data_IF_840810226262
#
_entry.id   IF_840810226262
#
_cell.length_a   1.000
_cell.length_b   1.000
_cell.length_c   1.000
_cell.angle_alpha   90.00
_cell.angle_beta   90.00
_cell.angle_gamma   90.00
#
_symmetry.space_group_name_H-M   'P 1'
#
loop_
_entity.id
_entity.type
_entity.pdbx_description
1 polymer ?
#
# COMPACT_ATOMS: atom_id res chain seq x y z
N UNK A 1 35.35 17.68 -3.71
CA UNK A 1 34.73 17.75 -4.84
C UNK A 1 33.62 16.20 -4.58
N UNK A 2 31.85 16.10 -4.85
CA UNK A 2 31.58 15.38 -4.73
C UNK A 2 32.05 13.99 -6.19
N UNK A 3 32.68 12.73 -5.93
CA UNK A 3 32.55 11.93 -6.85
C UNK A 3 31.21 11.50 -7.83
N UNK A 4 31.49 11.49 -9.03
CA UNK A 4 30.44 10.56 -9.87
C UNK A 4 29.38 9.81 -9.23
N UNK A 5 30.71 8.75 -8.60
CA UNK A 5 29.99 7.38 -7.31
C UNK A 5 29.19 7.96 -6.20
N UNK A 6 29.69 9.04 -6.03
CA UNK A 6 29.14 9.24 -4.33
C UNK A 6 27.47 9.63 -5.14
N UNK A 7 27.40 10.81 -6.44
CA UNK A 7 26.39 11.63 -6.68
C UNK A 7 25.19 10.45 -7.04
N UNK A 8 25.80 9.40 -7.78
CA UNK A 8 24.64 8.10 -8.25
C UNK A 8 24.24 6.91 -7.04
N UNK A 9 25.41 7.10 -5.95
CA UNK A 9 24.83 6.25 -5.04
C UNK A 9 23.97 7.45 -4.17
N UNK A 10 23.34 8.47 -3.92
CA UNK A 10 23.00 9.90 -3.42
C UNK A 10 21.49 9.52 -4.19
N UNK A 11 21.84 9.60 -5.67
CA UNK A 11 20.31 9.40 -6.18
C UNK A 11 19.79 8.24 -6.01
N UNK A 12 20.77 6.92 -6.18
CA UNK A 12 19.85 5.37 -5.67
C UNK A 12 19.42 5.33 -4.53
N UNK A 13 20.00 6.34 -3.56
CA UNK A 13 19.18 6.06 -2.12
C UNK A 13 18.38 7.07 -2.17
N UNK A 14 18.34 8.08 -3.21
CA UNK A 14 16.70 9.17 -2.57
C UNK A 14 15.95 7.83 -3.13
N UNK A 15 15.84 7.89 -4.52
CA UNK A 15 14.72 7.03 -5.44
C UNK A 15 14.44 5.88 -4.25
N UNK A 16 15.54 5.20 -3.83
CA UNK A 16 14.62 3.92 -2.72
C UNK A 16 13.99 4.56 -1.34
N UNK A 17 14.62 5.87 -1.13
CA UNK A 17 13.83 6.42 -0.04
C UNK A 17 12.49 7.17 -0.14
N UNK A 18 12.49 7.16 -1.45
CA UNK A 18 10.79 7.90 -1.95
C UNK A 18 10.12 6.43 -2.65
N UNK A 19 10.84 5.71 -3.08
CA UNK A 19 10.17 4.42 -3.54
C UNK A 19 9.76 3.60 -2.35
N UNK A 20 9.93 3.44 -0.99
CA UNK A 20 9.83 2.93 0.31
C UNK A 20 10.43 1.35 -0.16
N UNK A 21 11.61 1.14 -0.56
CA UNK A 21 12.27 0.21 -0.65
C UNK A 21 12.69 -0.61 0.61
N UNK A 22 13.03 0.89 1.28
CA UNK A 22 13.59 0.04 2.58
C UNK A 22 12.48 -0.19 3.65
N UNK A 23 11.39 -0.54 3.41
CA UNK A 23 10.39 -0.91 4.20
C UNK A 23 9.66 0.43 4.80
N UNK A 24 10.04 1.63 4.43
CA UNK A 24 9.15 2.83 4.83
C UNK A 24 7.95 3.29 3.93
N UNK A 25 7.46 4.34 4.30
CA UNK A 25 6.28 4.88 3.32
C UNK A 25 7.22 5.12 2.23
N UNK A 26 6.26 5.01 1.13
CA UNK A 26 6.29 6.01 -0.23
C UNK A 26 6.53 7.40 0.22
N UNK A 27 7.09 8.46 -0.40
CA UNK A 27 6.96 10.08 -0.13
C UNK A 27 8.30 10.52 -0.92
N UNK A 28 8.13 11.89 -0.44
CA UNK A 28 9.28 12.59 -0.93
C UNK A 28 10.36 13.07 -0.60
N UNK A 29 11.09 12.84 -1.04
CA UNK A 29 13.13 13.23 -0.77
C UNK A 29 13.38 14.32 -1.22
N UNK A 30 14.07 15.12 -0.34
CA UNK A 30 14.68 16.49 -0.76
C UNK A 30 16.07 16.11 -0.23
N UNK A 31 16.50 16.56 -1.68
CA UNK A 31 18.22 16.32 -1.80
C UNK A 31 18.66 17.84 -1.73
N UNK A 32 19.60 18.37 -0.92
CA UNK A 32 20.34 19.50 -1.18
C UNK A 32 21.21 19.77 -1.28
N UNK A 33 21.56 20.25 -2.76
CA UNK A 33 23.61 20.49 -3.25
C UNK A 33 23.39 21.60 -2.73
N UNK A 34 24.54 22.68 -1.68
CA UNK A 34 24.88 23.81 -1.80
C UNK A 34 25.89 23.95 -2.62
N UNK A 35 25.96 24.39 -3.93
CA UNK A 35 27.02 25.48 -4.38
C UNK A 35 27.40 26.73 -3.88
N UNK A 36 28.82 26.43 -4.31
CA UNK A 36 29.70 27.92 -3.98
C UNK A 36 28.98 28.93 -5.09
N UNK A 37 29.40 30.28 -4.65
CA UNK A 37 29.27 31.44 -5.53
C UNK A 37 30.53 31.59 -6.57
N UNK A 38 30.47 31.53 -7.44
CA UNK A 38 29.63 32.29 -8.31
C UNK A 38 29.21 30.98 -9.22
N UNK A 39 27.66 31.30 -9.30
CA UNK A 39 26.74 30.28 -9.51
C UNK A 39 26.29 29.85 -10.83
N UNK A 40 26.96 30.55 -11.53
CA UNK A 40 27.19 30.66 -12.79
C UNK A 40 28.05 29.81 -13.68
N UNK A 41 27.42 28.72 -14.00
CA UNK A 41 28.60 27.65 -14.83
C UNK A 41 30.05 27.92 -15.69
N UNK A 42 30.91 27.87 -14.79
CA UNK A 42 31.85 28.18 -15.51
C UNK A 42 32.86 26.70 -16.37
N UNK A 43 32.79 26.98 -17.93
CA UNK A 43 33.49 25.46 -18.29
C UNK A 43 34.88 25.19 -17.80
N UNK A 44 35.58 24.28 -16.69
CA UNK A 44 36.72 23.71 -16.63
C UNK A 44 37.10 22.62 -17.67
N UNK A 45 38.73 22.51 -18.16
CA UNK A 45 39.03 21.47 -18.98
C UNK A 45 38.64 20.10 -18.19
N UNK A 46 38.35 20.11 -17.23
CA UNK A 46 37.51 18.63 -16.77
C UNK A 46 36.29 17.81 -16.53
N UNK A 47 35.77 19.06 -17.13
CA UNK A 47 33.75 19.14 -17.52
C UNK A 47 33.68 18.70 -18.24
N UNK A 48 34.46 17.55 -19.48
CA UNK A 48 33.75 16.69 -20.23
C UNK A 48 33.39 15.23 -19.71
N UNK A 49 32.03 14.67 -20.59
CA UNK A 49 31.74 13.36 -20.72
C UNK A 49 32.65 12.06 -20.84
N UNK A 50 33.67 12.62 -21.46
CA UNK A 50 35.05 11.60 -21.45
C UNK A 50 35.82 11.32 -19.97
N UNK A 51 35.72 12.39 -19.09
CA UNK A 51 36.25 12.21 -17.55
C UNK A 51 35.15 11.21 -17.10
N UNK A 52 34.14 11.18 -17.43
CA UNK A 52 32.92 10.08 -16.58
C UNK A 52 33.62 8.76 -17.86
N UNK A 53 33.47 8.37 -18.76
CA UNK A 53 34.14 7.36 -19.26
C UNK A 53 35.06 6.48 -18.62
N UNK A 54 36.31 7.23 -18.40
CA UNK A 54 37.58 6.81 -18.13
C UNK A 54 37.65 5.96 -16.70
N UNK A 55 36.14 6.39 -15.91
CA UNK A 55 36.24 4.98 -14.49
C UNK A 55 35.41 4.15 -14.81
N UNK A 56 35.59 3.51 -16.10
CA UNK A 56 34.96 2.28 -16.22
C UNK A 56 33.70 1.59 -16.08
N UNK A 57 32.52 2.48 -15.91
CA UNK A 57 31.74 2.31 -15.06
C UNK A 57 30.46 1.91 -16.32
N UNK A 58 30.27 1.13 -16.29
CA UNK A 58 28.80 0.78 -17.01
C UNK A 58 27.60 1.59 -16.60
N UNK A 59 27.13 2.39 -17.35
CA UNK A 59 26.88 3.61 -17.28
C UNK A 59 24.80 3.02 -17.73
N UNK A 60 24.49 1.63 -18.20
CA UNK A 60 23.46 1.11 -18.91
C UNK A 60 22.94 0.48 -17.39
N UNK A 61 23.55 0.77 -16.48
CA UNK A 61 23.09 -0.37 -15.32
C UNK A 61 22.69 0.39 -13.67
N UNK A 62 22.13 0.10 -12.78
CA UNK A 62 22.36 0.81 -11.51
C UNK A 62 23.80 0.31 -10.85
N UNK A 63 23.85 1.49 -10.37
CA UNK A 63 25.39 1.40 -10.11
C UNK A 63 25.16 0.89 -8.43
N UNK A 64 23.58 0.91 -7.48
CA UNK A 64 23.74 0.49 -6.45
C UNK A 64 22.34 0.20 -6.76
N UNK A 65 22.22 -1.40 -6.19
CA UNK A 65 20.91 -2.07 -6.24
C UNK A 65 20.26 -1.91 -4.60
N UNK A 66 19.34 -2.19 -4.51
CA UNK A 66 18.27 -1.67 -3.18
C UNK A 66 17.35 -2.82 -3.24
N UNK A 67 17.82 -3.68 -2.32
CA UNK A 67 16.58 -4.53 -2.05
C UNK A 67 15.37 -4.20 -1.10
N UNK A 68 14.21 -4.40 -0.61
CA UNK A 68 13.53 -4.11 0.47
C UNK A 68 13.21 -5.48 0.35
N UNK A 69 12.63 -5.59 1.94
CA UNK A 69 12.24 -6.74 2.47
C UNK A 69 10.12 -6.55 2.50
N UNK A 70 9.78 -7.47 2.78
CA UNK A 70 8.06 -7.72 2.59
C UNK A 70 8.28 -8.21 3.86
N UNK A 71 7.37 -7.07 4.81
CA UNK A 71 6.92 -7.36 6.47
C UNK A 71 5.59 -8.21 5.93
N UNK A 72 5.16 -8.92 6.99
CA UNK A 72 4.61 -10.41 6.51
C UNK A 72 4.30 -10.39 7.90
N UNK A 73 2.77 -10.81 8.83
CA UNK A 73 2.65 -11.06 9.85
C UNK A 73 2.91 -11.95 10.33
N UNK A 74 3.24 -12.42 11.84
CA UNK A 74 3.47 -12.97 12.33
C UNK A 74 3.05 -14.22 12.66
N UNK A 75 3.27 -16.14 12.92
CA UNK A 75 1.89 -16.99 12.76
C UNK A 75 0.94 -16.65 14.18
N UNK A 76 1.56 -16.09 15.22
CA UNK A 76 1.00 -15.86 16.22
C UNK A 76 -0.50 -14.62 15.77
N UNK A 77 -0.19 -13.84 15.12
CA UNK A 77 -1.28 -12.62 14.70
C UNK A 77 -1.88 -13.49 13.47
N UNK A 78 -1.36 -14.26 12.65
CA UNK A 78 -2.55 -15.35 11.52
C UNK A 78 -3.38 -16.38 12.14
N UNK A 79 -2.43 -17.02 13.74
CA UNK A 79 -3.83 -17.78 14.49
C UNK A 79 -4.59 -17.09 15.18
N UNK A 80 -4.17 -15.92 15.63
CA UNK A 80 -5.30 -14.76 16.35
C UNK A 80 -6.76 -14.56 15.80
N UNK A 81 -6.17 -14.46 14.36
CA UNK A 81 -6.75 -13.87 13.20
C UNK A 81 -8.09 -15.20 12.77
N UNK A 82 -6.87 -16.24 12.30
CA UNK A 82 -8.35 -17.30 12.55
C UNK A 82 -8.84 -18.01 13.58
N UNK A 83 -8.54 -17.93 14.64
CA UNK A 83 -9.50 -17.99 15.70
C UNK A 83 -10.99 -16.75 15.52
N UNK A 84 -10.23 -15.71 15.67
CA UNK A 84 -11.19 -15.06 15.88
C UNK A 84 -12.40 -15.18 14.36
N UNK A 85 -11.84 -15.39 13.58
CA UNK A 85 -12.67 -15.88 12.43
C UNK A 85 -13.89 -16.93 12.39
N UNK A 86 -13.06 -18.06 12.66
CA UNK A 86 -13.76 -19.29 13.20
C UNK A 86 -14.73 -19.31 14.39
N UNK A 87 -14.93 -18.14 15.06
CA UNK A 87 -15.46 -17.99 16.20
C UNK A 87 -16.75 -17.36 15.72
N UNK A 88 -16.65 -16.21 14.79
CA UNK A 88 -17.67 -15.14 14.28
C UNK A 88 -17.86 -15.57 13.29
N UNK A 89 -19.08 -16.12 12.83
CA UNK A 89 -19.82 -16.12 11.62
C UNK A 89 -20.35 -15.29 10.81
N UNK A 90 -20.84 -13.94 11.55
CA UNK A 90 -21.22 -12.99 11.05
C UNK A 90 -19.98 -11.58 11.01
N UNK A 91 -19.84 -11.13 9.84
CA UNK A 91 -18.45 -10.32 9.33
C UNK A 91 -18.60 -9.53 8.19
N UNK A 92 -17.95 -8.48 8.50
CA UNK A 92 -18.02 -7.73 6.41
C UNK A 92 -16.31 -7.63 6.71
N UNK A 93 -16.23 -7.78 5.21
CA UNK A 93 -14.86 -7.51 4.71
C UNK A 93 -14.47 -5.88 3.89
N UNK A 94 -14.11 -5.05 4.72
CA UNK A 94 -13.91 -3.39 3.79
C UNK A 94 -12.50 -3.66 2.55
N UNK A 95 -12.76 -3.44 1.44
CA UNK A 95 -11.39 -2.95 0.71
C UNK A 95 -11.41 -1.81 0.59
N UNK A 96 -10.56 -1.07 1.36
CA UNK A 96 -10.34 0.87 0.63
C UNK A 96 -9.28 0.87 -0.24
N UNK A 97 -9.23 1.97 -0.80
CA UNK A 97 -7.92 2.22 -1.81
C UNK A 97 -6.91 1.57 -1.65
N UNK A 98 -5.62 1.51 -2.26
CA UNK A 98 -4.60 1.02 -2.79
C UNK A 98 -4.93 -0.34 -2.55
N UNK A 99 -4.49 -1.32 -3.37
CA UNK A 99 -4.31 -2.52 -3.77
C UNK A 99 -3.28 -3.10 -3.08
N UNK A 100 -3.25 -4.39 -2.29
CA UNK A 100 -2.52 -5.41 -1.27
C UNK A 100 -1.39 -6.10 -2.33
N UNK A 101 -1.03 -5.70 -3.45
CA UNK A 101 -0.58 -6.78 -4.27
C UNK A 101 -1.22 -7.39 -4.99
N UNK A 102 -0.62 -8.09 -6.35
CA UNK A 102 -1.20 -8.82 -7.09
C UNK A 102 -2.14 -9.68 -7.42
N UNK A 103 -1.93 -10.85 -6.20
CA UNK A 103 -2.92 -11.35 -5.47
C UNK A 103 -3.98 -11.19 -4.55
N UNK A 104 -3.86 -9.79 -4.20
CA UNK A 104 -4.66 -9.72 -2.88
C UNK A 104 -6.43 -9.60 -3.42
N UNK A 105 -6.90 -9.25 -4.72
CA UNK A 105 -8.57 -9.70 -5.33
C UNK A 105 -8.70 -11.22 -5.07
N UNK A 106 -7.69 -12.21 -5.43
CA UNK A 106 -8.25 -13.48 -5.27
C UNK A 106 -8.22 -13.76 -4.08
N UNK A 107 -6.99 -13.61 -3.13
CA UNK A 107 -6.88 -14.01 -1.77
C UNK A 107 -8.06 -13.33 -0.52
N UNK A 108 -8.98 -12.07 -1.34
CA UNK A 108 -9.64 -11.87 -0.66
C UNK A 108 -11.01 -12.60 -0.74
N UNK A 109 -11.36 -12.27 -2.18
CA UNK A 109 -12.37 -13.21 -2.88
C UNK A 109 -12.41 -14.56 -2.00
N UNK A 110 -11.50 -15.07 -2.08
CA UNK A 110 -10.87 -16.63 -1.63
C UNK A 110 -11.61 -16.34 0.01
N UNK A 111 -11.49 -15.80 0.56
CA UNK A 111 -11.36 -15.36 2.56
C UNK A 111 -13.08 -15.07 2.40
N UNK A 112 -13.58 -14.53 1.52
CA UNK A 112 -14.76 -14.14 1.54
C UNK A 112 -15.64 -15.46 1.59
N UNK A 113 -15.41 -16.40 0.47
CA UNK A 113 -16.13 -17.29 0.30
C UNK A 113 -16.24 -18.54 1.48
N UNK A 114 -15.00 -18.48 1.86
CA UNK A 114 -14.72 -19.30 2.84
C UNK A 114 -15.27 -19.09 4.18
N UNK A 115 -15.17 -17.44 4.55
CA UNK A 115 -16.00 -16.79 5.96
C UNK A 115 -17.65 -16.95 5.64
N UNK A 116 -18.17 -16.78 4.48
CA UNK A 116 -19.25 -16.05 4.10
C UNK A 116 -19.57 -14.66 4.34
N UNK A 117 -18.28 -13.89 4.80
CA UNK A 117 -18.39 -11.99 5.15
C UNK A 117 -18.60 -11.68 3.42
N UNK A 118 -19.66 -10.69 3.62
CA UNK A 118 -19.63 -9.64 1.92
C UNK A 118 -18.36 -8.85 2.16
N UNK A 119 -18.47 -8.56 0.67
CA UNK A 119 -16.57 -6.98 0.05
C UNK A 119 -17.44 -6.11 0.12
N UNK A 120 -17.43 -5.08 0.96
CA UNK A 120 -17.68 -3.59 0.81
C UNK A 120 -16.44 -3.03 0.06
N UNK A 121 -16.58 -3.10 -1.24
CA UNK A 121 -15.42 -2.78 -2.10
C UNK A 121 -15.86 -1.38 -2.47
N UNK A 122 -14.66 -0.94 -2.24
CA UNK A 122 -14.57 0.82 -2.58
C UNK A 122 -14.01 0.81 -4.26
N UNK A 123 -14.44 1.94 -5.15
CA UNK A 123 -14.02 2.04 -6.30
C UNK A 123 -12.48 1.82 -6.61
N UNK A 124 -11.88 2.44 -5.74
CA UNK A 124 -10.54 2.36 -5.93
C UNK A 124 -9.57 1.14 -5.15
N UNK A 125 -10.45 0.37 -4.69
CA UNK A 125 -9.89 -1.11 -4.10
C UNK A 125 -9.33 -2.00 -4.98
N UNK A 126 -9.24 -2.03 -6.68
CA UNK A 126 -9.20 -2.95 -7.41
C UNK A 126 -10.01 -4.25 -7.63
N UNK A 127 -11.41 -4.56 -6.37
CA UNK A 127 -11.90 -5.62 -5.90
C UNK A 127 -13.01 -5.60 -6.41
N UNK A 128 -13.91 -4.29 -6.76
CA UNK A 128 -15.41 -3.89 -7.20
C UNK A 128 -15.83 -4.79 -8.11
N UNK A 129 -14.60 -4.74 -9.40
CA UNK A 129 -15.25 -5.64 -10.67
C UNK A 129 -14.01 -6.67 -10.58
N UNK A 130 -14.56 -7.37 -11.69
CA UNK A 130 -13.52 -8.45 -12.65
C UNK A 130 -14.18 -9.87 -12.25
N UNK A 131 -13.67 -11.07 -12.99
CA UNK A 131 -14.26 -12.34 -13.05
C UNK A 131 -14.74 -12.72 -11.28
N UNK A 132 -14.08 -12.40 -10.15
CA UNK A 132 -14.08 -13.12 -8.95
C UNK A 132 -15.32 -12.73 -8.69
N UNK A 133 -16.02 -11.43 -8.78
CA UNK A 133 -17.21 -10.96 -8.43
C UNK A 133 -18.46 -12.03 -9.06
N UNK A 134 -18.27 -12.92 -9.72
CA UNK A 134 -19.81 -14.11 -10.24
C UNK A 134 -19.47 -14.31 -8.92
N UNK A 135 -18.54 -15.31 -8.04
CA UNK A 135 -18.56 -16.25 -7.16
C UNK A 135 -18.61 -15.68 -5.51
N UNK A 136 -18.41 -14.57 -5.71
CA UNK A 136 -17.86 -13.77 -3.99
C UNK A 136 -18.72 -12.58 -4.03
N UNK A 137 -19.34 -12.39 -2.94
CA UNK A 137 -20.61 -11.52 -2.47
C UNK A 137 -19.89 -9.94 -2.16
N UNK A 138 -19.61 -9.61 -3.58
CA UNK A 138 -18.96 -7.68 -3.79
C UNK A 138 -19.89 -7.14 -3.78
N UNK A 139 -20.07 -6.15 -2.99
CA UNK A 139 -20.73 -5.45 -2.60
C UNK A 139 -20.67 -3.82 -3.05
N UNK A 140 -20.57 -2.93 -4.26
CA UNK A 140 -20.65 -1.90 -4.97
C UNK A 140 -21.38 -0.84 -4.71
N UNK A 141 -22.78 -1.32 -4.58
CA UNK A 141 -23.78 -0.05 -4.16
C UNK A 141 -24.00 -0.04 -2.69
N UNK A 142 -23.08 -0.30 -1.81
CA UNK A 142 -23.25 0.08 -0.44
C UNK A 142 -23.84 1.43 -0.18
N UNK A 143 -23.56 2.58 -0.76
CA UNK A 143 -24.15 3.88 -0.19
C UNK A 143 -25.71 4.08 -0.72
N UNK A 144 -25.98 3.17 -0.99
CA UNK A 144 -27.35 3.40 -1.90
C UNK A 144 -28.76 2.84 -0.46
N UNK A 145 -27.89 2.09 0.68
CA UNK A 145 -28.99 1.21 1.49
C UNK A 145 -28.26 1.44 3.05
N UNK A 146 -27.00 1.95 3.08
CA UNK A 146 -26.21 2.36 4.03
C UNK A 146 -26.79 3.97 4.86
N UNK A 147 -27.38 4.42 4.02
CA UNK A 147 -27.85 5.94 4.48
C UNK A 147 -28.78 5.57 4.98
N UNK A 148 -29.70 4.74 5.43
CA UNK A 148 -30.66 3.81 6.02
C UNK A 148 -30.13 3.31 7.32
N UNK A 149 -31.22 3.74 8.88
CA UNK A 149 -30.54 2.83 9.68
C UNK A 149 -31.03 1.20 9.15
N UNK A 150 -29.81 0.70 9.62
CA UNK A 150 -29.61 -1.31 8.77
C UNK A 150 -30.71 -2.03 9.67
N UNK A 151 -31.80 -2.45 8.46
CA UNK A 151 -32.66 -3.13 8.90
C UNK A 151 -32.06 -4.29 9.67
N UNK A 152 -30.83 -5.28 10.16
CA UNK A 152 -30.26 -6.09 10.26
C UNK A 152 -29.11 -6.12 11.15
N UNK A 153 -28.77 -7.25 11.21
CA UNK A 153 -27.87 -7.02 12.69
C UNK A 153 -26.48 -6.61 12.48
N UNK A 154 -25.83 -5.77 13.36
CA UNK A 154 -24.57 -5.59 13.37
C UNK A 154 -23.23 -6.82 13.05
N UNK A 155 -22.69 -6.29 12.85
CA UNK A 155 -21.61 -7.51 12.12
C UNK A 155 -20.63 -7.55 13.30
N UNK A 156 -19.89 -8.82 13.87
CA UNK A 156 -19.01 -9.27 15.07
C UNK A 156 -17.98 -8.62 14.55
N UNK A 157 -17.50 -8.73 13.11
CA UNK A 157 -16.69 -8.52 12.86
C UNK A 157 -16.03 -7.78 11.52
N UNK A 158 -15.55 -6.55 11.70
CA UNK A 158 -14.83 -5.90 10.40
C UNK A 158 -13.33 -5.74 9.72
N UNK A 159 -13.25 -7.04 9.45
CA UNK A 159 -11.93 -6.60 8.74
C UNK A 159 -11.96 -5.63 7.88
N UNK A 160 -10.91 -5.03 7.41
CA UNK A 160 -10.48 -4.13 6.71
C UNK A 160 -9.39 -3.90 6.16
N UNK A 161 -8.88 -3.85 5.01
CA UNK A 161 -7.98 -3.85 4.06
C UNK A 161 -7.78 -2.96 3.88
N UNK A 162 -6.42 -1.99 2.87
CA UNK A 162 -6.35 -0.83 2.28
C UNK A 162 -6.22 0.41 3.32
N UNK A 163 -6.38 1.49 2.35
CA UNK A 163 -6.56 2.93 2.92
C UNK A 163 -8.49 3.52 3.80
N UNK A 164 -8.61 4.18 4.12
CA UNK A 164 -9.95 4.72 4.40
C UNK A 164 -11.08 4.63 3.46
N UNK A 165 -11.72 4.30 3.33
CA UNK A 165 -12.66 4.61 2.27
C UNK A 165 -13.53 5.34 1.63
N UNK A 166 -13.42 5.79 0.49
CA UNK A 166 -13.60 6.79 -0.30
C UNK A 166 -15.21 7.67 0.12
N UNK A 167 -16.19 6.22 0.50
CA UNK A 167 -17.53 6.88 0.44
C UNK A 167 -17.58 6.98 2.05
N UNK A 168 -17.96 8.27 1.99
CA UNK A 168 -19.00 8.91 3.30
C UNK A 168 -19.54 8.27 4.14
N UNK A 169 -20.38 7.99 3.36
CA UNK A 169 -21.77 6.85 3.96
C UNK A 169 -21.01 5.99 4.52
N UNK A 170 -20.64 4.96 3.84
CA UNK A 170 -19.68 3.60 4.62
C UNK A 170 -19.04 3.90 5.58
N UNK A 171 -18.13 5.12 5.68
CA UNK A 171 -17.40 5.27 6.95
C UNK A 171 -18.02 5.84 8.32
N UNK A 172 -19.49 6.86 7.57
CA UNK A 172 -20.51 7.20 8.75
C UNK A 172 -20.86 5.37 9.38
N UNK A 173 -21.13 4.19 8.46
CA UNK A 173 -21.53 3.11 9.13
C UNK A 173 -20.75 2.72 9.94
N UNK A 174 -19.89 2.57 9.08
CA UNK A 174 -18.36 2.11 10.28
C UNK A 174 -18.06 2.67 11.75
N UNK A 175 -18.34 3.76 11.70
CA UNK A 175 -18.26 4.65 13.00
C UNK A 175 -19.32 4.17 13.91
N UNK A 176 -20.73 3.88 13.11
CA UNK A 176 -21.81 4.30 14.21
C UNK A 176 -22.29 3.00 14.66
N UNK A 177 -21.73 1.67 13.61
CA UNK A 177 -22.33 0.36 14.14
C UNK A 177 -21.32 0.01 15.40
N UNK A 178 -21.71 -1.01 16.14
CA UNK A 178 -21.11 -1.40 17.85
C UNK A 178 -20.82 -3.16 16.81
N UNK A 179 -19.31 -3.23 17.03
CA UNK A 179 -18.69 -4.08 16.41
C UNK A 179 -17.96 -5.05 17.28
N UNK A 180 -17.93 -5.85 17.56
CA UNK A 180 -16.98 -6.55 18.79
C UNK A 180 -15.60 -6.52 18.21
N UNK A 181 -14.91 -6.78 17.11
CA UNK A 181 -13.60 -6.89 17.02
C UNK A 181 -13.48 -5.98 15.36
N UNK A 182 -12.63 -4.94 15.21
CA UNK A 182 -12.19 -4.34 14.46
C UNK A 182 -10.48 -4.78 13.80
N UNK A 183 -10.40 -5.31 12.63
CA UNK A 183 -9.05 -5.94 12.36
C UNK A 183 -8.92 -4.65 11.19
N UNK A 184 -7.43 -4.29 11.58
CA UNK A 184 -6.89 -3.74 10.10
C UNK A 184 -5.70 -4.34 9.46
N UNK A 185 -5.75 -4.95 8.09
CA UNK A 185 -4.50 -5.20 7.35
C UNK A 185 -4.04 -4.16 6.43
N UNK A 186 -2.62 -3.52 6.72
CA UNK A 186 -2.16 -2.79 5.75
C UNK A 186 -0.61 -2.96 5.89
N UNK A 187 -0.67 -2.29 4.36
CA UNK A 187 1.06 -3.16 3.65
C UNK A 187 1.70 -2.12 4.73
N UNK A 188 1.38 -1.00 5.03
CA UNK A 188 2.64 -0.32 5.59
C UNK A 188 2.62 0.05 7.26
N UNK A 189 1.80 -0.93 7.78
CA UNK A 189 1.66 -0.83 9.23
C UNK A 189 0.85 0.61 10.03
N UNK A 190 0.67 1.42 9.51
CA UNK A 190 -0.12 2.69 8.93
C UNK A 190 -1.38 3.08 9.25
N UNK A 191 -2.53 3.56 9.82
CA UNK A 191 -4.08 3.46 9.93
C UNK A 191 -4.28 5.09 10.51
#
# INVERSE_FOLDING_TARGET
ALTIRALRTLAARAYATADGIGGGRKGVVHVNLPFRKPLEPIPVETDHADAIDDAGFDYAGAFTVMTGGATIPTVQQMQTLLALLERHERGIIVCGPKSLGENFVSAVAQLSQRTGYPIFADPTSDVRFGGHVQDTAVIGGYDTFLNAPPTWEAPDVVLRFGGVPTSNVLNSYLERIDVKHRVQVSADGVW
#
